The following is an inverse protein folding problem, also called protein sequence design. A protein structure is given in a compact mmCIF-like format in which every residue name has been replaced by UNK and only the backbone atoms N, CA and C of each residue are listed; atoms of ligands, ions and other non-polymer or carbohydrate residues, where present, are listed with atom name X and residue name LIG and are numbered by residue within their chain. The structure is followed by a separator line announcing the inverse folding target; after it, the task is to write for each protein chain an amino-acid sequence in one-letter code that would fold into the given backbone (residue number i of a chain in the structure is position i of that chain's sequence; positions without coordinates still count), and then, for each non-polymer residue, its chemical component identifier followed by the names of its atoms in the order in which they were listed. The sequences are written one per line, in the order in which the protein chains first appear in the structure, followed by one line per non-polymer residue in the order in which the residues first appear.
data_IF_874725134667
#
_entry.id   IF_874725134667
#
_cell.length_a   1.000
_cell.length_b   1.000
_cell.length_c   1.000
_cell.angle_alpha   90.00
_cell.angle_beta   90.00
_cell.angle_gamma   90.00
#
_symmetry.space_group_name_H-M   'P 1'
#
loop_
_entity.id
_entity.type
_entity.pdbx_description
1 polymer ?
#
# COMPACT_ATOMS: atom_id res chain seq x y z
N UNK A 1 -22.90 21.14 11.82
CA UNK A 1 -23.45 20.22 11.15
C UNK A 1 -21.73 18.83 10.89
N UNK A 2 -21.91 17.57 10.58
CA UNK A 2 -21.32 16.56 10.36
C UNK A 2 -21.44 15.43 9.34
N UNK A 3 -20.43 15.76 8.26
CA UNK A 3 -20.81 14.47 7.71
C UNK A 3 -21.14 13.16 8.04
N UNK A 4 -21.60 12.63 7.98
CA UNK A 4 -21.46 10.95 8.53
C UNK A 4 -20.94 10.03 7.71
N UNK A 5 -20.48 8.99 8.06
CA UNK A 5 -20.01 7.83 6.93
C UNK A 5 -20.02 6.69 8.25
N UNK A 6 -21.12 5.54 7.36
CA UNK A 6 -21.13 4.47 7.88
C UNK A 6 -20.63 3.08 8.18
N UNK A 7 -20.16 3.07 9.33
CA UNK A 7 -18.60 1.74 9.45
C UNK A 7 -19.43 0.99 10.08
N UNK A 8 -19.17 -0.55 9.63
CA UNK A 8 -19.72 -1.85 10.55
C UNK A 8 -18.47 -1.63 11.45
N UNK A 9 -19.21 -2.19 12.80
CA UNK A 9 -18.88 -2.65 13.73
C UNK A 9 -18.69 -1.85 15.25
N UNK A 10 -19.46 -0.37 14.58
CA UNK A 10 -19.58 0.72 15.20
C UNK A 10 -20.56 -0.06 16.41
N UNK A 11 -20.42 0.15 17.79
CA UNK A 11 -20.83 0.00 19.13
C UNK A 11 -22.62 0.29 18.89
N UNK A 12 -23.93 -0.09 19.17
CA UNK A 12 -25.25 0.79 18.85
C UNK A 12 -25.22 1.58 19.73
N UNK A 13 -25.77 2.85 19.38
CA UNK A 13 -26.04 3.76 20.42
C UNK A 13 -25.00 4.64 20.07
N UNK A 14 -23.84 4.99 19.56
CA UNK A 14 -22.45 5.52 19.68
C UNK A 14 -22.20 6.05 18.20
N UNK A 15 -21.51 7.41 18.51
CA UNK A 15 -20.36 7.27 16.97
C UNK A 15 -19.40 8.03 17.14
N UNK A 16 -18.40 7.88 16.60
CA UNK A 16 -17.03 8.16 16.87
C UNK A 16 -17.07 9.38 16.01
N UNK A 17 -16.14 10.65 16.69
CA UNK A 17 -15.85 12.08 15.97
C UNK A 17 -14.41 12.13 15.92
N UNK A 18 -14.13 12.29 14.95
CA UNK A 18 -12.66 12.57 14.99
C UNK A 18 -11.81 13.75 15.15
N UNK A 19 -11.14 13.84 16.54
CA UNK A 19 -10.29 15.27 16.77
C UNK A 19 -9.51 16.00 15.11
N UNK A 20 -9.16 17.31 15.09
CA UNK A 20 -7.81 17.79 14.76
C UNK A 20 -8.16 18.71 13.29
N UNK A 21 -9.73 18.42 12.53
CA UNK A 21 -10.41 19.25 11.59
C UNK A 21 -10.96 20.36 12.03
N UNK A 22 -11.10 20.98 11.29
CA UNK A 22 -11.92 22.26 11.60
C UNK A 22 -10.89 23.24 11.61
N UNK A 23 -9.48 23.80 11.55
CA UNK A 23 -8.77 24.67 12.25
C UNK A 23 -8.79 25.58 10.80
N UNK A 24 -8.49 26.46 11.62
CA UNK A 24 -8.46 28.30 10.25
C UNK A 24 -6.98 28.65 9.85
N UNK A 25 -6.18 28.44 10.89
CA UNK A 25 -4.39 28.28 10.65
C UNK A 25 -3.58 27.39 10.82
N UNK A 26 -3.90 26.31 10.03
CA UNK A 26 -3.27 25.58 9.81
C UNK A 26 -2.41 25.54 8.54
N UNK A 27 -2.06 26.34 7.75
CA UNK A 27 -1.70 26.14 6.67
C UNK A 27 -2.43 25.84 5.38
N UNK A 28 -1.74 25.65 4.06
CA UNK A 28 -3.16 25.65 2.76
C UNK A 28 -3.84 24.23 2.71
N UNK A 29 -3.08 22.97 3.67
CA UNK A 29 -3.52 21.73 3.70
C UNK A 29 -4.52 22.01 4.58
N UNK A 30 -4.45 22.09 5.49
CA UNK A 30 -5.66 21.69 6.63
C UNK A 30 -6.53 23.12 7.00
N UNK A 31 -6.37 23.52 5.85
CA UNK A 31 -7.55 25.03 6.90
C UNK A 31 -8.73 24.94 5.95
N UNK A 32 -9.79 25.37 6.56
CA UNK A 32 -10.99 25.03 6.40
C UNK A 32 -11.62 23.46 6.25
N UNK A 33 -10.87 22.74 6.51
CA UNK A 33 -11.16 21.23 6.27
C UNK A 33 -11.45 20.89 7.23
N UNK A 34 -12.99 20.20 6.99
CA UNK A 34 -13.76 19.15 8.17
C UNK A 34 -14.63 20.20 9.43
N UNK A 35 -14.85 19.62 10.55
CA UNK A 35 -15.20 20.18 11.17
C UNK A 35 -14.67 20.54 12.73
N UNK A 36 -14.65 21.44 13.88
CA UNK A 36 -14.16 21.14 14.23
C UNK A 36 -14.44 21.00 15.53
N UNK A 37 -14.38 19.28 16.19
CA UNK A 37 -14.99 18.65 16.95
C UNK A 37 -14.37 19.21 18.52
N UNK A 38 -13.67 19.82 18.69
CA UNK A 38 -13.00 20.12 19.93
C UNK A 38 -14.07 20.71 21.22
N UNK A 39 -15.12 21.84 20.33
CA UNK A 39 -16.49 22.51 21.04
C UNK A 39 -17.34 21.58 21.58
N UNK A 40 -16.88 19.91 21.37
CA UNK A 40 -17.94 19.08 21.81
C UNK A 40 -17.40 18.41 23.21
N UNK A 41 -16.19 18.45 23.33
CA UNK A 41 -15.53 18.05 24.55
C UNK A 41 -15.73 18.66 25.95
N UNK A 42 -15.77 18.06 26.63
CA UNK A 42 -16.06 18.58 28.38
C UNK A 42 -15.14 18.43 29.10
N UNK A 43 -14.77 19.14 30.01
CA UNK A 43 -13.82 19.31 31.16
C UNK A 43 -13.72 18.72 32.21
N UNK A 44 -13.79 17.64 32.60
CA UNK A 44 -13.75 16.83 34.18
C UNK A 44 -12.67 17.41 35.16
N UNK A 45 -12.86 18.41 36.10
CA UNK A 45 -11.39 19.29 36.49
C UNK A 45 -9.93 19.65 35.63
N UNK A 46 -9.00 18.75 35.39
CA UNK A 46 -8.02 18.77 34.81
C UNK A 46 -8.12 18.14 33.59
N UNK A 47 -8.73 17.42 33.58
CA UNK A 47 -9.18 16.32 32.66
C UNK A 47 -9.86 16.75 31.43
N UNK A 48 -9.72 15.96 30.60
CA UNK A 48 -10.88 16.14 29.28
C UNK A 48 -11.32 14.94 29.05
N UNK A 49 -12.74 14.82 28.97
CA UNK A 49 -13.49 13.86 28.60
C UNK A 49 -14.04 13.79 27.21
N UNK A 50 -13.37 12.46 26.37
CA UNK A 50 -13.35 12.31 25.20
C UNK A 50 -14.71 11.38 24.73
N UNK A 51 -15.54 11.20 25.07
CA UNK A 51 -16.64 10.90 25.47
C UNK A 51 -18.01 11.79 25.96
N UNK A 52 -19.03 11.76 25.06
CA UNK A 52 -20.67 12.13 26.01
C UNK A 52 -21.48 12.12 25.05
N UNK A 53 -22.53 11.93 26.25
CA UNK A 53 -23.91 11.89 25.75
C UNK A 53 -24.60 12.80 25.15
N UNK A 54 -25.19 12.51 24.11
CA UNK A 54 -25.88 14.38 23.27
C UNK A 54 -27.51 13.36 23.87
N UNK A 55 -28.14 14.75 23.29
CA UNK A 55 -29.68 14.25 23.46
C UNK A 55 -30.40 14.00 22.40
N UNK A 56 -29.41 13.92 20.89
CA UNK A 56 -30.40 13.22 19.47
C UNK A 56 -28.95 13.76 18.66
N UNK A 57 -29.45 13.08 17.63
CA UNK A 57 -28.87 13.46 16.16
C UNK A 57 -30.15 13.73 15.45
N UNK A 58 -30.24 14.84 14.50
CA UNK A 58 -31.52 14.85 13.63
C UNK A 58 -30.65 14.96 11.90
N UNK A 59 -30.98 14.56 11.09
CA UNK A 59 -30.52 14.40 9.67
C UNK A 59 -30.79 16.10 9.12
N UNK A 60 -29.93 16.48 8.72
CA UNK A 60 -30.01 18.00 7.89
C UNK A 60 -30.64 17.69 6.35
N UNK A 61 -30.64 17.05 5.82
CA UNK A 61 -31.04 16.78 4.39
C UNK A 61 -30.16 16.89 3.60
N UNK A 62 -28.64 17.13 3.90
CA UNK A 62 -27.39 17.60 3.06
C UNK A 62 -27.09 16.54 2.71
N UNK A 63 -26.41 16.49 1.16
CA UNK A 63 -25.32 15.33 0.82
C UNK A 63 -24.07 16.15 0.88
N UNK A 64 -23.09 14.65 1.11
CA UNK A 64 -21.65 15.22 0.85
C UNK A 64 -20.75 14.15 0.47
N UNK A 65 -20.04 14.20 -0.25
CA UNK A 65 -19.28 13.34 -1.02
C UNK A 65 -17.90 13.43 -0.05
N UNK A 66 -17.54 12.14 0.25
CA UNK A 66 -16.33 11.61 0.73
C UNK A 66 -15.48 11.50 -0.60
N UNK A 67 -14.00 11.59 -0.24
CA UNK A 67 -13.10 11.27 -0.75
C UNK A 67 -12.28 10.07 -0.20
N UNK A 68 -12.53 8.77 -0.72
CA UNK A 68 -12.62 7.75 -0.43
C UNK A 68 -11.52 6.84 -1.31
N UNK A 69 -10.65 5.96 -0.72
CA UNK A 69 -9.33 5.30 -1.81
C UNK A 69 -10.23 3.87 -1.70
N UNK A 70 -11.10 3.92 -1.29
CA UNK A 70 -11.37 2.38 -1.16
C UNK A 70 -12.93 2.36 -0.89
N UNK A 71 -13.63 1.76 -1.91
CA UNK A 71 -14.99 2.21 -1.88
C UNK A 71 -16.05 0.86 -1.70
N UNK A 72 -15.56 -0.36 -1.65
CA UNK A 72 -15.81 -2.06 -1.84
C UNK A 72 -15.18 -2.22 -0.30
N UNK A 73 -15.45 -2.68 0.77
CA UNK A 73 -14.82 -3.85 2.11
C UNK A 73 -15.59 -5.26 2.39
N UNK A 74 -16.42 -5.46 1.50
CA UNK A 74 -16.43 -7.09 1.29
C UNK A 74 -15.45 -7.54 0.74
N UNK A 75 -14.72 -8.80 0.75
CA UNK A 75 -14.18 -9.36 -0.23
C UNK A 75 -14.69 -10.31 -1.28
N UNK A 76 -16.31 -10.00 -1.34
CA UNK A 76 -17.21 -10.91 -2.43
C UNK A 76 -17.01 -11.90 -2.36
N UNK A 77 -16.68 -13.29 -1.40
CA UNK A 77 -15.93 -14.20 -1.65
C UNK A 77 -14.84 -14.81 -2.22
N UNK A 78 -14.13 -13.96 -2.49
CA UNK A 78 -12.66 -13.83 -2.98
C UNK A 78 -11.92 -14.41 -1.92
N UNK A 79 -10.81 -15.09 -1.96
CA UNK A 79 -9.45 -15.71 -0.77
C UNK A 79 -8.32 -15.02 -1.34
N UNK A 80 -8.53 -13.20 -0.92
CA UNK A 80 -7.75 -12.20 -0.96
C UNK A 80 -6.72 -12.60 0.39
N UNK A 81 -7.37 -12.42 1.10
CA UNK A 81 -6.81 -12.53 2.79
C UNK A 81 -7.56 -14.08 3.33
N UNK A 82 -5.97 -14.54 3.23
CA UNK A 82 -6.34 -16.07 4.00
C UNK A 82 -6.52 -16.32 5.28
N UNK A 83 -7.43 -16.39 5.88
CA UNK A 83 -7.30 -16.61 7.45
C UNK A 83 -7.18 -18.54 8.10
N UNK A 84 -6.46 -18.55 8.97
CA UNK A 84 -7.18 -19.87 9.42
C UNK A 84 -6.59 -19.75 11.35
N UNK A 85 -7.57 -20.21 12.24
CA UNK A 85 -7.57 -20.17 13.41
C UNK A 85 -6.26 -21.02 14.20
N UNK A 86 -5.50 -20.91 15.25
CA UNK A 86 -4.29 -21.14 15.81
C UNK A 86 -4.26 -22.57 16.18
N UNK A 87 -5.43 -23.02 16.68
CA UNK A 87 -5.74 -24.93 16.72
C UNK A 87 -5.48 -25.30 15.27
N UNK A 88 -5.87 -24.79 14.16
CA UNK A 88 -5.92 -25.54 13.18
C UNK A 88 -4.29 -25.23 12.71
N UNK A 89 -3.66 -23.99 12.54
CA UNK A 89 -2.20 -24.07 12.62
C UNK A 89 -1.73 -25.00 12.64
N UNK A 90 -1.84 -25.09 14.48
CA UNK A 90 -0.70 -26.24 14.98
C UNK A 90 -1.26 -27.68 14.70
N UNK A 91 -2.15 -28.06 14.00
CA UNK A 91 -2.14 -29.47 13.68
C UNK A 91 -1.74 -29.45 11.97
N UNK A 92 -1.50 -28.58 11.01
CA UNK A 92 -1.13 -28.29 9.77
C UNK A 92 -0.54 -26.51 9.88
N UNK A 93 0.67 -26.68 9.70
CA UNK A 93 1.51 -25.90 8.91
C UNK A 93 0.97 -24.70 8.04
N UNK A 94 0.67 -25.48 7.42
CA UNK A 94 -0.58 -25.20 5.46
C UNK A 94 -2.13 -24.93 5.92
N UNK A 95 -2.63 -24.61 7.30
CA UNK A 95 -4.34 -23.96 7.40
C UNK A 95 -4.46 -23.27 6.75
N UNK A 96 -5.41 -23.14 5.77
CA UNK A 96 -6.30 -21.76 5.40
C UNK A 96 -5.38 -21.46 4.23
N UNK A 97 -4.51 -22.40 3.67
CA UNK A 97 -4.09 -21.81 2.43
C UNK A 97 -4.01 -23.19 1.10
N UNK A 98 -5.35 -24.26 1.60
CA UNK A 98 -5.66 -25.06 0.32
C UNK A 98 -5.29 -24.39 -1.04
N UNK A 99 -6.04 -23.76 -1.32
CA UNK A 99 -5.86 -22.67 -2.51
C UNK A 99 -4.68 -22.81 -3.61
N UNK A 100 -3.96 -22.66 -2.22
CA UNK A 100 -2.03 -22.61 -3.47
C UNK A 100 -2.18 -24.15 -3.87
N UNK A 101 -2.25 -25.12 -2.89
CA UNK A 101 -1.77 -26.41 -3.66
C UNK A 101 -2.88 -26.77 -4.88
N UNK A 102 -3.93 -26.04 -4.83
CA UNK A 102 -4.78 -26.57 -6.12
C UNK A 102 -4.54 -25.80 -7.08
N UNK A 103 -4.11 -24.60 -6.72
CA UNK A 103 -3.43 -23.70 -8.22
C UNK A 103 -2.11 -24.32 -7.87
N UNK A 104 -0.94 -24.75 -7.62
CA UNK A 104 0.24 -25.08 -8.14
C UNK A 104 0.20 -26.66 -8.40
N UNK A 105 -0.48 -27.49 -8.60
CA UNK A 105 -1.36 -28.76 -9.35
C UNK A 105 -1.40 -28.30 -10.52
N UNK A 106 -2.13 -26.95 -10.76
CA UNK A 106 -2.95 -27.38 -12.43
C UNK A 106 -1.80 -25.78 -13.23
N UNK A 107 -0.82 -25.19 -12.43
CA UNK A 107 -0.09 -24.08 -12.99
C UNK A 107 0.43 -24.74 -14.39
N UNK A 108 0.47 -24.21 -15.44
CA UNK A 108 0.93 -24.37 -16.89
C UNK A 108 1.09 -23.05 -17.15
N UNK A 109 2.49 -23.20 -17.87
CA UNK A 109 2.82 -22.29 -18.84
C UNK A 109 3.46 -22.77 -19.86
N UNK A 110 3.40 -21.75 -20.80
CA UNK A 110 3.92 -21.74 -22.47
C UNK A 110 5.31 -21.32 -22.35
N UNK A 111 5.97 -20.76 -21.46
CA UNK A 111 7.01 -19.85 -21.46
C UNK A 111 7.80 -20.90 -20.71
N UNK A 112 9.14 -20.47 -20.94
CA UNK A 112 10.21 -21.01 -19.95
C UNK A 112 10.21 -20.62 -18.18
N UNK A 113 10.90 -21.03 -17.58
CA UNK A 113 10.91 -20.38 -16.27
C UNK A 113 12.22 -19.50 -16.63
N UNK A 114 12.49 -18.10 -16.01
CA UNK A 114 13.28 -17.13 -15.22
C UNK A 114 14.17 -17.29 -14.39
N UNK A 115 15.62 -17.69 -14.98
CA UNK A 115 16.64 -17.88 -14.18
C UNK A 115 17.05 -16.09 -13.18
N UNK A 116 17.00 -16.43 -12.28
CA UNK A 116 17.91 -15.08 -11.67
C UNK A 116 19.06 -15.40 -10.64
N UNK A 117 20.38 -15.67 -11.29
CA UNK A 117 21.66 -15.89 -11.12
C UNK A 117 22.34 -15.31 -9.67
N UNK A 118 21.81 -13.77 -9.62
CA UNK A 118 22.52 -13.55 -8.40
C UNK A 118 21.68 -13.14 -7.35
N UNK A 119 20.94 -11.85 -7.49
CA UNK A 119 19.72 -11.55 -6.63
C UNK A 119 18.40 -11.94 -7.32
N UNK A 120 17.36 -12.42 -6.37
CA UNK A 120 16.28 -12.33 -6.77
C UNK A 120 15.04 -11.19 -5.77
N UNK A 121 14.97 -9.98 -5.87
CA UNK A 121 14.75 -9.17 -4.40
C UNK A 121 13.06 -9.78 -4.52
N UNK A 122 12.62 -10.05 -3.30
CA UNK A 122 11.43 -10.39 -2.89
C UNK A 122 11.04 -9.61 -1.69
N UNK A 123 9.70 -9.85 -1.55
CA UNK A 123 8.92 -8.99 -0.43
C UNK A 123 8.05 -10.10 0.66
N UNK A 124 8.10 -10.37 1.71
CA UNK A 124 7.30 -11.01 2.54
C UNK A 124 6.26 -10.16 3.23
N UNK A 125 5.07 -10.59 3.62
CA UNK A 125 3.98 -9.82 4.13
C UNK A 125 3.01 -10.67 4.98
N UNK A 126 3.42 -10.49 6.41
CA UNK A 126 2.87 -11.23 7.21
C UNK A 126 1.88 -10.50 7.94
N UNK A 127 0.71 -11.17 7.34
CA UNK A 127 -0.71 -10.76 7.68
C UNK A 127 -1.19 -10.66 9.41
N UNK A 128 -0.51 -11.62 10.22
CA UNK A 128 -1.06 -12.29 11.29
C UNK A 128 -0.55 -10.71 12.22
N UNK A 129 0.70 -9.89 11.98
CA UNK A 129 0.85 -9.00 12.39
C UNK A 129 0.63 -7.34 11.80
N UNK A 130 0.13 -7.59 10.56
CA UNK A 130 -0.47 -6.44 10.34
C UNK A 130 -1.87 -5.62 10.94
N UNK A 131 -1.45 -4.05 11.58
CA UNK A 131 -2.24 -3.72 12.22
C UNK A 131 -3.48 -2.71 11.50
N UNK A 132 -2.51 -2.59 10.12
CA UNK A 132 -3.47 -1.52 9.43
C UNK A 132 -3.37 0.11 9.58
N UNK A 133 -2.08 0.32 10.24
CA UNK A 133 -1.50 1.68 10.57
C UNK A 133 -1.24 2.51 9.75
N UNK A 134 -1.00 1.85 8.18
CA UNK A 134 -0.55 2.64 7.33
C UNK A 134 0.74 3.93 7.11
N UNK A 135 1.51 3.58 8.23
CA UNK A 135 3.03 3.76 8.13
C UNK A 135 3.59 3.98 7.16
N UNK A 136 3.33 2.79 6.61
CA UNK A 136 4.08 1.87 5.41
C UNK A 136 4.00 2.87 3.85
N UNK A 137 2.60 3.17 3.97
CA UNK A 137 1.86 4.30 2.95
C UNK A 137 2.65 5.64 3.11
N UNK A 138 2.91 6.14 4.23
CA UNK A 138 3.72 7.27 4.53
C UNK A 138 5.13 7.47 4.29
N UNK A 139 5.62 6.70 4.63
CA UNK A 139 7.64 5.98 4.74
C UNK A 139 7.65 6.00 2.90
N UNK A 140 6.30 5.08 2.13
CA UNK A 140 6.91 5.18 0.81
C UNK A 140 6.41 6.62 0.04
N UNK A 141 5.51 7.15 0.25
CA UNK A 141 5.43 8.55 0.03
C UNK A 141 6.51 9.70 0.23
N UNK A 142 7.70 9.42 1.59
CA UNK A 142 8.40 10.60 1.90
C UNK A 142 9.98 9.86 0.84
N UNK A 143 10.16 8.43 1.09
CA UNK A 143 11.18 8.17 0.16
C UNK A 143 10.89 8.41 -0.44
N UNK A 144 10.04 7.99 -1.93
CA UNK A 144 9.65 8.18 -2.93
C UNK A 144 8.92 9.25 -3.50
N UNK A 145 9.24 9.95 -3.11
CA UNK A 145 8.89 11.75 -4.16
C UNK A 145 7.18 11.56 -4.25
N UNK A 146 6.25 11.09 -3.73
CA UNK A 146 5.22 10.77 -3.51
C UNK A 146 4.15 12.07 -3.76
N UNK A 147 3.52 12.77 -4.83
CA UNK A 147 3.41 13.88 -4.58
C UNK A 147 1.73 13.95 -3.71
N UNK A 148 1.32 15.05 -2.82
CA UNK A 148 0.23 14.63 -2.25
C UNK A 148 -1.10 15.35 -3.52
N UNK A 149 -2.03 14.56 -3.71
CA UNK A 149 -3.18 14.45 -4.39
C UNK A 149 -4.65 15.77 -3.59
N UNK A 150 -4.75 16.55 -4.23
CA UNK A 150 -5.94 17.35 -3.82
C UNK A 150 -7.22 16.46 -3.40
N UNK A 151 -8.12 16.50 -2.24
CA UNK A 151 -9.70 15.98 -2.30
C UNK A 151 -10.17 15.89 -3.22
N UNK A 152 -10.46 16.64 -4.24
CA UNK A 152 -11.50 16.14 -5.58
C UNK A 152 -10.81 15.63 -6.19
N UNK A 153 -9.46 15.35 -6.46
CA UNK A 153 -9.17 14.50 -7.79
C UNK A 153 -9.25 13.14 -6.14
N UNK A 154 -9.00 13.17 -5.52
CA UNK A 154 -8.67 11.74 -4.97
C UNK A 154 -10.22 11.54 -4.76
N UNK A 155 -11.05 12.02 -4.93
CA UNK A 155 -12.62 11.83 -5.22
C UNK A 155 -13.18 10.94 -6.50
N UNK A 156 -11.93 10.84 -7.52
CA UNK A 156 -11.94 10.50 -8.60
C UNK A 156 -11.34 9.64 -8.92
N UNK A 157 -10.69 9.16 -7.85
CA UNK A 157 -9.80 7.95 -8.07
C UNK A 157 -8.21 8.33 -8.94
N UNK A 158 -8.01 9.47 -8.37
CA UNK A 158 -6.29 10.10 -8.61
C UNK A 158 -5.00 10.19 -7.47
N UNK A 159 -5.74 8.71 -6.56
CA UNK A 159 -4.61 9.19 -5.28
C UNK A 159 -3.33 8.91 -5.57
N UNK A 160 -2.64 9.57 -5.19
CA UNK A 160 -1.04 8.48 -5.51
C UNK A 160 -0.43 8.04 -3.96
N UNK A 161 -0.64 6.69 -4.32
CA UNK A 161 -0.19 5.65 -3.45
C UNK A 161 0.54 4.80 -3.94
N UNK A 162 1.56 4.27 -4.23
CA UNK A 162 2.57 3.15 -4.29
C UNK A 162 2.24 1.83 -3.63
N UNK A 163 1.69 2.23 -2.73
CA UNK A 163 1.38 1.05 -1.48
C UNK A 163 0.25 1.58 -0.85
N UNK A 164 -1.43 0.64 -0.70
CA UNK A 164 -2.37 1.00 -0.47
C UNK A 164 -2.45 0.12 0.82
N UNK A 165 -3.11 0.22 1.99
CA UNK A 165 -3.69 -0.87 2.90
C UNK A 165 -5.37 -1.03 2.65
N UNK A 166 -5.40 -2.60 1.97
CA UNK A 166 -6.49 -2.50 1.72
C UNK A 166 -7.97 -3.11 3.39
N UNK A 167 -8.80 -2.55 3.26
CA UNK A 167 -9.64 -3.30 4.46
C UNK A 167 -10.93 -3.88 4.10
N UNK A 168 -10.50 -5.14 4.63
CA UNK A 168 -12.13 -6.07 4.42
C UNK A 168 -12.30 -6.60 5.94
N UNK A 169 -13.73 -6.09 5.89
CA UNK A 169 -14.89 -7.01 6.78
C UNK A 169 -14.98 -8.10 6.31
N UNK A 170 -15.18 -9.06 7.10
CA UNK A 170 -15.36 -10.56 7.38
C UNK A 170 -17.01 -10.71 8.52
N UNK A 171 -17.59 -11.55 8.24
CA UNK A 171 -18.83 -12.36 9.51
C UNK A 171 -20.35 -11.23 9.15
N UNK A 172 -20.31 -11.28 10.20
CA UNK A 172 -21.53 -10.45 10.90
C UNK A 172 -21.19 -8.53 10.41
N UNK A 173 -22.71 -8.33 10.09
CA UNK A 173 -22.40 -6.75 9.74
C UNK A 173 -22.15 -5.53 11.02
N UNK A 174 -23.37 -5.83 12.09
CA UNK A 174 -22.91 -5.42 13.40
C UNK A 174 -22.33 -5.99 14.64
N UNK A 175 -20.96 -7.19 13.99
CA UNK A 175 -20.16 -7.30 14.74
C UNK A 175 -18.83 -8.33 13.74
N UNK A 176 -18.10 -7.63 12.93
CA UNK A 176 -17.69 -8.14 12.06
C UNK A 176 -15.95 -8.15 12.04
N UNK A 177 -15.65 -8.88 11.87
CA UNK A 177 -14.26 -9.23 12.13
C UNK A 177 -13.64 -8.46 10.99
N UNK A 178 -12.11 -7.62 11.10
CA UNK A 178 -11.60 -6.55 10.12
C UNK A 178 -10.40 -7.20 10.08
N UNK A 179 -9.80 -7.44 8.59
CA UNK A 179 -8.63 -7.60 7.92
C UNK A 179 -7.49 -6.52 7.60
N UNK A 180 -6.69 -6.63 7.48
CA UNK A 180 -6.10 -5.27 6.34
C UNK A 180 -4.78 -6.23 5.81
N UNK A 181 -4.75 -6.07 4.23
CA UNK A 181 -3.71 -6.56 3.91
C UNK A 181 -3.08 -5.24 2.87
N UNK A 182 -1.81 -5.16 3.16
CA UNK A 182 -0.97 -4.04 2.65
C UNK A 182 -1.02 -4.43 1.04
N UNK A 183 -1.55 -3.33 -0.12
CA UNK A 183 -1.00 -4.07 -1.65
C UNK A 183 -0.13 -2.89 -1.73
N UNK A 184 1.09 -3.52 -2.92
CA UNK A 184 2.12 -2.75 -3.53
C UNK A 184 2.14 -3.44 -5.16
N UNK A 185 3.34 -2.87 -5.63
CA UNK A 185 3.76 -3.31 -7.23
C UNK A 185 4.02 -5.06 -6.36
N UNK A 186 3.75 -5.87 -7.33
CA UNK A 186 3.94 -7.76 -6.81
C UNK A 186 4.96 -7.78 -7.10
N UNK A 187 5.65 -6.74 -8.31
CA UNK A 187 6.86 -7.26 -9.35
C UNK A 187 6.87 -8.45 -9.72
N UNK A 188 5.81 -9.13 -9.91
CA UNK A 188 5.68 -10.05 -10.80
C UNK A 188 6.85 -10.48 -11.97
N UNK A 189 7.34 -11.99 -11.96
CA UNK A 189 8.15 -12.34 -13.55
C UNK A 189 7.34 -12.67 -14.46
N UNK A 190 5.96 -12.74 -14.24
CA UNK A 190 5.14 -13.02 -15.88
C UNK A 190 4.06 -11.33 -15.47
N UNK A 191 5.02 -10.54 -15.46
CA UNK A 191 4.37 -8.95 -15.46
C UNK A 191 3.29 -9.19 -16.46
N UNK A 192 2.09 -8.77 -16.81
CA UNK A 192 1.26 -8.13 -17.91
C UNK A 192 1.06 -7.25 -18.31
N UNK A 193 2.01 -6.37 -17.17
CA UNK A 193 1.83 -5.05 -17.09
C UNK A 193 2.59 -4.42 -18.35
N UNK A 194 4.16 -5.18 -18.24
CA UNK A 194 5.31 -4.99 -19.17
C UNK A 194 5.12 -5.04 -20.94
N UNK A 195 4.56 -6.42 -21.50
CA UNK A 195 3.81 -6.62 -22.40
C UNK A 195 2.79 -5.51 -23.41
N UNK A 196 2.33 -4.71 -22.50
CA UNK A 196 0.84 -4.08 -23.22
C UNK A 196 1.76 -2.39 -23.09
N UNK A 197 3.15 -1.96 -23.13
CA UNK A 197 3.74 -1.22 -23.03
C UNK A 197 4.27 -0.96 -24.61
N UNK A 198 3.46 0.10 -25.09
CA UNK A 198 4.17 0.35 -26.80
C UNK A 198 5.80 1.02 -26.48
N UNK A 199 6.45 1.48 -26.08
CA UNK A 199 7.32 1.89 -25.90
C UNK A 199 8.38 1.69 -24.74
N UNK A 200 7.99 -0.27 -24.48
CA UNK A 200 9.02 -0.07 -23.43
C UNK A 200 9.72 0.53 -22.31
N UNK A 201 8.21 1.21 -21.46
CA UNK A 201 8.79 2.14 -20.36
C UNK A 201 8.74 1.10 -18.60
N UNK A 202 8.11 0.14 -19.34
CA UNK A 202 8.22 -0.96 -18.03
C UNK A 202 8.58 -2.31 -18.53
N UNK A 203 10.13 -2.55 -18.11
CA UNK A 203 10.81 -3.90 -18.27
C UNK A 203 11.05 -4.78 -16.87
N UNK A 204 11.45 -5.76 -16.76
CA UNK A 204 11.87 -6.65 -15.64
C UNK A 204 13.15 -6.33 -15.61
N UNK A 205 13.97 -6.37 -14.63
CA UNK A 205 15.73 -6.31 -14.92
C UNK A 205 16.38 -7.96 -14.25
N UNK A 206 17.24 -8.20 -14.16
CA UNK A 206 18.14 -9.47 -14.35
C UNK A 206 17.90 -9.59 -12.99
N UNK A 207 17.14 -9.44 -11.62
CA UNK A 207 17.17 -9.25 -10.38
C UNK A 207 15.83 -9.56 -9.87
N UNK A 208 14.63 -10.02 -10.96
CA UNK A 208 13.17 -9.87 -10.38
C UNK A 208 12.47 -8.63 -10.46
N UNK A 209 13.30 -7.35 -10.16
CA UNK A 209 12.57 -6.22 -10.59
C UNK A 209 11.76 -5.51 -11.81
N UNK A 210 10.17 -5.77 -11.38
CA UNK A 210 9.79 -4.71 -12.58
C UNK A 210 10.18 -3.09 -12.71
N UNK A 211 10.70 -2.79 -13.50
CA UNK A 211 11.54 -1.42 -13.88
C UNK A 211 10.22 -0.46 -14.33
N UNK A 212 10.32 0.71 -13.91
CA UNK A 212 9.46 1.80 -14.36
C UNK A 212 10.20 2.85 -14.56
N UNK A 213 10.41 2.97 -16.04
CA UNK A 213 11.04 4.29 -16.14
C UNK A 213 10.61 5.79 -16.77
N UNK A 214 10.89 6.72 -15.91
CA UNK A 214 9.92 7.43 -15.75
C UNK A 214 9.50 8.29 -17.01
N UNK A 215 11.03 8.61 -17.31
CA UNK A 215 11.24 9.73 -18.81
C UNK A 215 10.33 9.27 -19.80
N UNK A 216 10.62 7.64 -20.40
CA UNK A 216 10.02 6.47 -20.94
C UNK A 216 8.71 6.54 -21.30
N UNK A 217 8.06 6.76 -20.19
CA UNK A 217 6.38 6.74 -20.26
C UNK A 217 6.30 7.74 -20.85
N UNK A 218 4.84 7.63 -22.14
CA UNK A 218 4.22 8.94 -22.66
C UNK A 218 2.45 8.23 -22.52
N UNK A 219 2.25 7.51 -21.30
CA UNK A 219 0.63 7.93 -20.76
C UNK A 219 0.21 7.45 -21.39
N UNK A 220 0.05 6.25 -21.83
CA UNK A 220 -0.98 5.43 -22.73
C UNK A 220 -1.85 4.75 -21.02
N UNK A 221 -1.35 4.62 -20.32
CA UNK A 221 -1.97 3.99 -19.61
C UNK A 221 -2.45 2.08 -19.21
N UNK A 222 -2.27 1.75 -20.43
CA UNK A 222 -2.54 0.37 -20.85
C UNK A 222 -1.97 -0.46 -19.55
N UNK A 223 -0.53 -0.18 -19.56
CA UNK A 223 -0.06 -0.85 -18.05
C UNK A 223 -0.86 -1.24 -16.71
N UNK A 224 -1.53 0.02 -16.69
CA UNK A 224 -2.50 0.09 -15.27
C UNK A 224 -3.89 -1.01 -15.79
N UNK A 225 -4.44 -0.72 -16.67
CA UNK A 225 -5.48 -1.60 -17.18
C UNK A 225 -5.21 -3.09 -16.95
N UNK A 226 -3.87 -3.55 -17.39
CA UNK A 226 -3.60 -4.83 -17.70
C UNK A 226 -2.74 -5.47 -16.09
N UNK A 227 -2.45 -4.41 -15.32
CA UNK A 227 -2.27 -5.00 -14.17
C UNK A 227 -3.55 -5.59 -13.15
N UNK A 228 -3.28 -6.75 -12.70
CA UNK A 228 -4.90 -7.76 -12.18
C UNK A 228 -4.80 -6.50 -10.33
N UNK A 229 -3.63 -6.54 -9.67
CA UNK A 229 -3.61 -5.56 -8.29
C UNK A 229 -3.80 -3.83 -8.61
N UNK A 230 -4.26 -3.71 -9.92
CA UNK A 230 -4.20 -1.86 -10.07
C UNK A 230 -3.38 -1.15 -9.17
N UNK A 231 -2.17 -1.36 -9.27
CA UNK A 231 -1.28 -0.78 -8.24
C UNK A 231 -0.62 0.32 -9.16
N UNK A 232 -0.70 0.46 -10.60
CA UNK A 232 -0.07 1.67 -10.82
C UNK A 232 -0.93 2.57 -10.92
N UNK A 233 -0.32 3.99 -10.56
CA UNK A 233 -0.89 5.16 -10.43
C UNK A 233 -0.11 6.12 -11.56
N UNK A 234 -1.02 7.22 -12.15
CA UNK A 234 -1.04 7.62 -13.29
C UNK A 234 -0.67 9.33 -12.42
N UNK A 235 -0.08 10.35 -12.69
CA UNK A 235 0.04 11.87 -12.80
C UNK A 235 -0.49 12.27 -13.89
N UNK A 236 -1.60 12.56 -13.49
CA UNK A 236 -2.82 13.24 -14.22
C UNK A 236 -2.67 14.49 -13.96
N UNK A 237 -2.08 15.43 -13.26
CA UNK A 237 -1.99 16.34 -12.94
C UNK A 237 -0.69 17.27 -12.68
N UNK A 238 0.26 17.93 -12.65
CA UNK A 238 1.59 18.69 -12.51
C UNK A 238 1.63 18.57 -11.10
N UNK A 239 1.96 17.91 -9.85
CA UNK A 239 2.21 18.01 -8.60
C UNK A 239 2.89 18.59 -7.96
N UNK A 240 3.96 18.76 -8.83
CA UNK A 240 5.75 19.04 -8.68
C UNK A 240 6.36 19.86 -9.61
N UNK A 241 5.83 20.48 -10.68
CA UNK A 241 6.27 21.59 -11.49
C UNK A 241 7.20 21.18 -12.41
N UNK A 242 7.51 19.46 -11.92
CA UNK A 242 8.82 18.93 -12.86
C UNK A 242 7.56 19.14 -14.62
N UNK A 243 6.23 19.07 -14.92
CA UNK A 243 5.80 19.08 -16.20
C UNK A 243 6.02 20.49 -16.61
N UNK A 244 6.27 20.38 -18.26
CA UNK A 244 6.61 21.86 -19.26
C UNK A 244 5.06 22.13 -19.28
N UNK A 245 3.36 21.64 -19.27
CA UNK A 245 2.46 22.19 -19.31
C UNK A 245 1.82 23.21 -18.80
N UNK A 246 1.45 24.69 -19.19
CA UNK A 246 0.99 25.59 -18.63
C UNK A 246 -0.27 25.17 -18.58
N UNK A 247 -1.01 25.86 -16.82
CA UNK A 247 -2.22 25.61 -16.31
C UNK A 247 -2.55 24.50 -15.76
N UNK A 248 -1.67 23.57 -15.80
CA UNK A 248 -1.91 22.10 -15.12
C UNK A 248 -1.21 22.17 -13.96
N UNK A 249 -1.20 23.03 -13.39
CA UNK A 249 -0.11 22.56 -11.53
C UNK A 249 -1.47 22.58 -10.77
N UNK A 250 -0.97 21.69 -10.21
CA UNK A 250 -2.47 21.26 -9.00
C UNK A 250 -1.52 20.98 -7.84
N UNK A 251 -0.88 21.98 -6.83
CA UNK A 251 -0.05 21.82 -5.24
C UNK A 251 -0.90 22.41 -4.50
N UNK A 252 -1.28 21.31 -4.07
CA UNK A 252 -2.02 21.15 -2.75
C UNK A 252 -1.35 21.63 -1.33
N UNK A 253 -0.36 20.70 -1.59
CA UNK A 253 0.50 20.69 -0.43
C UNK A 253 2.15 21.87 -0.56
N UNK A 254 1.77 22.50 -1.36
CA UNK A 254 2.87 23.78 -1.85
C UNK A 254 4.08 22.66 -1.80
N UNK A 255 4.71 21.79 -2.25
CA UNK A 255 5.24 21.27 -2.66
C UNK A 255 6.57 21.90 -3.75
N UNK A 256 6.23 22.56 -4.39
CA UNK A 256 7.11 23.29 -5.39
C UNK A 256 7.73 24.63 -4.68
N UNK A 257 6.99 24.94 -3.47
CA UNK A 257 7.89 26.36 -2.58
C UNK A 257 9.62 25.18 -2.52
N UNK A 258 10.55 26.71 -2.34
CA UNK A 258 11.90 26.38 -2.01
C UNK A 258 12.46 25.36 -1.43
N UNK A 259 11.47 25.90 0.09
CA UNK A 259 11.53 25.10 1.44
C UNK A 259 11.18 23.53 1.52
N UNK A 260 9.79 23.13 0.66
CA UNK A 260 9.55 22.29 1.12
C UNK A 260 10.16 21.13 -0.29
N UNK A 261 10.99 22.00 -1.21
CA UNK A 261 11.32 20.81 -1.84
C UNK A 261 12.76 20.21 -1.57
N UNK A 262 13.33 20.69 -0.56
CA UNK A 262 14.50 20.19 0.70
C UNK A 262 13.90 19.01 1.15
N UNK A 263 12.50 18.54 0.82
CA UNK A 263 12.23 17.27 1.83
C UNK A 263 12.10 16.05 0.90
N UNK A 264 12.33 16.59 -0.23
CA UNK A 264 13.03 15.44 -1.54
C UNK A 264 13.90 14.73 -1.50
N UNK A 265 13.77 12.93 -1.59
CA UNK A 265 15.05 12.28 -1.92
C UNK A 265 15.25 12.64 -3.37
N UNK A 266 17.11 13.14 -2.83
CA UNK A 266 17.69 13.47 -4.21
C UNK A 266 17.61 11.77 -5.58
N UNK A 267 17.86 10.94 -4.77
CA UNK A 267 17.80 10.08 -5.50
C UNK A 267 17.09 8.94 -6.23
N UNK A 268 15.73 10.12 -6.26
CA UNK A 268 14.70 9.73 -6.61
C UNK A 268 14.00 10.55 -7.48
N UNK A 269 13.38 10.32 -9.22
CA UNK A 269 13.08 11.11 -10.00
C UNK A 269 11.61 12.08 -9.09
N UNK A 270 11.32 13.23 -9.39
CA UNK A 270 10.29 13.85 -9.51
C UNK A 270 9.67 13.54 -10.16
N UNK A 271 8.39 13.00 -10.18
CA UNK A 271 7.65 13.21 -11.99
C UNK A 271 6.73 14.32 -12.33
N UNK A 272 7.18 14.23 -13.51
CA UNK A 272 6.18 15.14 -14.42
C UNK A 272 4.84 14.68 -14.71
N UNK A 273 3.66 15.34 -15.15
CA UNK A 273 2.19 14.81 -15.18
C UNK A 273 2.60 13.72 -16.30
N UNK A 274 1.41 13.17 -16.72
CA UNK A 274 1.80 12.18 -17.68
C UNK A 274 2.48 10.67 -17.89
N UNK A 275 2.93 10.17 -16.72
CA UNK A 275 3.90 9.40 -16.00
C UNK A 275 2.85 8.08 -15.54
N UNK A 276 3.21 7.07 -15.52
CA UNK A 276 2.79 5.89 -14.66
C UNK A 276 3.90 5.52 -13.59
N UNK A 277 3.50 5.83 -12.45
CA UNK A 277 4.25 5.38 -11.39
C UNK A 277 3.85 4.20 -10.69
N UNK A 278 4.50 3.66 -9.51
CA UNK A 278 4.41 2.10 -8.91
C UNK A 278 5.25 2.00 -8.03
N UNK A 279 5.62 1.22 -6.91
CA UNK A 279 6.40 0.47 -6.34
C UNK A 279 7.55 -0.13 -6.87
N UNK A 280 8.51 0.12 -6.44
CA UNK A 280 9.96 0.29 -7.05
C UNK A 280 10.71 -0.80 -6.62
N UNK A 281 10.19 -1.34 -4.90
CA UNK A 281 10.74 -2.06 -4.07
C UNK A 281 12.27 -1.18 -4.02
N UNK A 282 11.97 0.43 -3.45
CA UNK A 282 12.81 1.10 -3.69
C UNK A 282 14.59 1.52 -4.04
N UNK A 283 14.01 1.04 -5.64
CA UNK A 283 15.37 0.43 -6.09
C UNK A 283 16.88 0.84 -5.63
N UNK A 284 16.56 2.69 -5.35
CA UNK A 284 17.41 3.60 -5.03
C UNK A 284 17.82 2.98 -3.83
N UNK A 285 17.54 2.55 -2.70
CA UNK A 285 18.04 2.09 -1.47
C UNK A 285 18.70 0.38 -1.87
N UNK A 286 18.05 -0.08 -2.96
CA UNK A 286 18.56 -0.97 -3.26
C UNK A 286 20.53 -1.16 -4.42
N UNK A 287 20.00 -0.16 -5.54
CA UNK A 287 21.27 0.61 -5.94
C UNK A 287 22.88 1.22 -4.95
N UNK A 288 21.61 1.81 -3.77
CA UNK A 288 23.38 1.93 -2.74
C UNK A 288 23.40 1.18 -2.04
N UNK A 289 23.09 0.17 -1.56
CA UNK A 289 23.65 -0.57 -0.68
C UNK A 289 24.10 -1.79 -1.91
N UNK A 290 23.55 -2.13 -3.02
CA UNK A 290 24.75 -2.51 -4.10
C UNK A 290 25.84 -1.90 -4.41
N UNK A 291 26.08 -0.73 -4.20
CA UNK A 291 27.37 0.12 -4.67
C UNK A 291 28.22 0.28 -3.42
N UNK A 292 27.58 0.17 -2.31
CA UNK A 292 28.37 -0.34 -0.88
C UNK A 292 29.17 -1.04 -1.09
N UNK A 293 28.16 -2.18 -0.94
CA UNK A 293 28.76 -3.84 -0.86
C UNK A 293 29.60 -3.92 -1.87
N UNK A 294 29.86 -3.59 -3.34
CA UNK A 294 30.27 -3.85 -3.96
C UNK A 294 31.65 -2.84 -3.86
N UNK A 295 31.93 -1.60 -3.52
CA UNK A 295 33.24 -1.07 -3.09
C UNK A 295 33.56 -1.54 -1.92
N UNK A 296 33.52 -2.38 -0.99
CA UNK A 296 33.84 -3.03 0.05
C UNK A 296 34.07 -4.61 -0.07
N UNK A 297 33.93 -4.85 -1.65
CA UNK A 297 34.33 -6.00 -2.21
C UNK A 297 33.60 -7.32 -0.88
N UNK A 298 32.45 -7.36 -1.11
CA UNK A 298 31.44 -8.39 -0.09
C UNK A 298 30.04 -8.05 -1.18
N UNK A 299 29.22 -9.56 -0.52
CA UNK A 299 27.97 -9.25 -0.95
C UNK A 299 27.18 -8.46 -0.04
N UNK A 300 25.82 -8.04 -0.34
CA UNK A 300 25.15 -7.53 0.81
C UNK A 300 24.69 -8.24 2.05
N UNK A 301 24.84 -7.84 2.93
CA UNK A 301 23.80 -8.48 4.43
C UNK A 301 22.49 -7.87 4.01
N UNK A 302 21.31 -8.87 4.58
CA UNK A 302 20.31 -9.02 4.97
C UNK A 302 19.60 -7.65 5.59
N UNK A 303 20.42 -7.66 6.48
CA UNK A 303 20.05 -5.86 7.60
C UNK A 303 20.74 -4.88 6.59
N UNK A 304 20.97 -5.02 5.84
CA UNK A 304 21.76 -3.72 5.07
C UNK A 304 20.81 -3.29 4.42
N UNK A 305 19.88 -3.40 3.64
CA UNK A 305 18.85 -3.48 2.78
C UNK A 305 17.71 -3.80 3.34
N UNK A 306 16.91 -2.46 3.21
CA UNK A 306 15.68 -2.28 4.12
C UNK A 306 15.03 -1.04 2.70
N UNK A 307 13.85 -1.55 2.79
CA UNK A 307 13.11 -0.36 1.64
C UNK A 307 12.14 0.20 2.99
N UNK A 308 11.55 1.44 2.44
CA UNK A 308 10.63 1.73 3.24
C UNK A 308 10.01 2.11 3.94
N UNK A 309 8.99 1.02 3.58
CA UNK A 309 8.14 0.11 3.91
C UNK A 309 8.53 -0.86 5.05
N UNK A 310 9.32 -1.60 5.21
CA UNK A 310 9.75 -2.54 5.45
C UNK A 310 9.94 -2.15 7.09
N UNK A 311 10.64 -1.08 6.87
CA UNK A 311 11.93 -0.45 7.82
C UNK A 311 10.75 0.38 9.20
N UNK A 312 9.92 1.22 8.04
CA UNK A 312 9.01 2.03 8.74
C UNK A 312 7.69 1.08 9.67
N UNK A 313 7.72 -0.07 9.34
CA UNK A 313 6.61 -0.97 10.13
C UNK A 313 6.88 -1.25 11.47
N UNK A 314 6.16 -0.42 12.10
CA UNK A 314 6.65 -1.12 14.00
C UNK A 314 5.64 -2.57 14.50
N UNK A 315 5.26 -2.98 13.38
CA UNK A 315 5.30 -4.63 13.66
C UNK A 315 6.04 -5.64 12.99
N UNK A 316 6.83 -5.07 12.49
CA UNK A 316 7.70 -6.11 11.52
C UNK A 316 6.92 -6.86 10.72
N UNK A 317 5.87 -6.33 9.94
CA UNK A 317 4.92 -7.25 9.18
C UNK A 317 5.39 -7.65 7.77
N UNK A 318 5.93 -6.45 7.08
CA UNK A 318 7.02 -6.24 6.04
C UNK A 318 8.62 -6.92 6.29
N UNK A 319 8.81 -7.66 5.71
CA UNK A 319 9.99 -8.01 5.17
C UNK A 319 10.66 -8.28 3.78
N UNK A 320 11.52 -7.51 3.79
CA UNK A 320 12.30 -7.26 2.28
C UNK A 320 13.96 -7.91 2.47
N UNK A 321 13.99 -8.73 1.19
CA UNK A 321 15.46 -9.32 0.95
C UNK A 321 15.36 -9.99 0.29
N UNK A 322 16.65 -10.73 -0.61
CA UNK A 322 16.93 -11.70 -1.23
C UNK A 322 16.41 -13.27 -1.08
N UNK A 323 15.48 -13.32 -1.87
CA UNK A 323 15.28 -14.53 -1.94
C UNK A 323 16.22 -15.56 -2.54
N UNK A 324 17.59 -15.45 -2.73
CA UNK A 324 18.12 -16.38 -3.27
C UNK A 324 19.41 -16.68 -2.48
N UNK A 325 19.44 -16.04 -1.29
CA UNK A 325 20.15 -15.95 0.19
C UNK A 325 19.45 -16.96 1.01
N UNK A 326 19.78 -18.33 1.29
CA UNK A 326 18.95 -19.27 2.13
C UNK A 326 19.21 -18.46 3.52
N UNK A 327 20.26 -17.58 3.65
CA UNK A 327 20.42 -17.26 5.22
C UNK A 327 19.28 -16.40 5.76
N UNK A 328 18.43 -15.39 4.38
CA UNK A 328 18.02 -13.88 4.46
C UNK A 328 16.69 -14.53 5.33
N UNK A 329 16.57 -13.31 6.19
CA UNK A 329 14.61 -13.65 6.24
C UNK A 329 13.97 -13.75 5.90
N UNK A 330 13.51 -13.31 4.40
CA UNK A 330 12.79 -13.15 3.80
C UNK A 330 12.61 -15.00 3.19
N UNK A 331 14.07 -15.67 2.97
CA UNK A 331 13.71 -17.22 2.33
C UNK A 331 13.41 -17.77 3.54
N UNK A 332 13.62 -17.69 4.55
CA UNK A 332 12.83 -18.78 5.59
C UNK A 332 11.42 -18.18 6.68
N UNK A 333 10.91 -16.71 5.27
CA UNK A 333 9.13 -17.20 5.56
C UNK A 333 8.55 -17.61 4.19
N UNK A 334 9.13 -17.55 3.31
CA UNK A 334 8.85 -18.15 1.80
C UNK A 334 9.05 -19.63 1.67
N UNK A 335 9.51 -20.30 2.95
CA UNK A 335 9.23 -21.80 3.30
C UNK A 335 8.19 -21.74 4.18
N UNK A 336 7.45 -21.15 4.17
CA UNK A 336 6.44 -21.48 5.24
C UNK A 336 5.34 -22.16 4.70
N UNK A 337 4.70 -22.92 5.28
CA UNK A 337 3.39 -23.42 5.04
C UNK A 337 2.11 -21.91 4.81
N UNK A 338 2.53 -21.36 5.54
CA UNK A 338 1.64 -20.14 5.14
C UNK A 338 1.65 -19.10 3.87
N UNK A 339 2.24 -19.42 3.22
CA UNK A 339 2.94 -18.98 2.04
C UNK A 339 1.63 -18.86 1.42
N UNK A 340 1.59 -17.72 0.85
CA UNK A 340 0.87 -17.60 -0.65
C UNK A 340 0.59 -16.64 -1.27
N UNK A 341 0.50 -16.60 -2.97
CA UNK A 341 0.56 -14.96 -4.04
C UNK A 341 -1.13 -14.52 -3.97
N UNK A 342 -0.73 -13.30 -3.92
CA UNK A 342 -2.24 -13.04 -4.28
C UNK A 342 -2.80 -12.98 -5.65
N UNK A 343 -3.35 -13.25 -6.04
CA UNK A 343 -4.10 -14.17 -7.25
C UNK A 343 -2.85 -15.14 -8.17
N UNK A 344 -3.04 -15.95 -7.73
CA UNK A 344 -2.14 -17.44 -8.08
C UNK A 344 -2.57 -17.74 -9.48
N UNK A 345 -4.28 -17.70 -9.60
CA UNK A 345 -4.76 -18.13 -10.53
C UNK A 345 -4.41 -17.54 -11.76
N UNK A 346 -3.85 -16.25 -11.73
CA UNK A 346 -3.71 -15.68 -12.86
C UNK A 346 -2.32 -15.92 -13.43
N UNK A 347 -1.43 -16.43 -12.49
CA UNK A 347 -0.05 -17.23 -12.61
C UNK A 347 1.29 -16.28 -13.03
N UNK A 348 0.73 -14.50 -12.45
CA UNK A 348 1.41 -13.29 -12.86
C UNK A 348 3.09 -13.66 -12.09
N UNK A 349 3.27 -14.97 -10.88
CA UNK A 349 4.72 -14.89 -10.48
C UNK A 349 5.01 -13.96 -9.66
N UNK A 350 4.38 -13.62 -8.50
CA UNK A 350 4.77 -12.39 -8.00
C UNK A 350 5.79 -12.61 -6.86
N UNK A 351 6.80 -11.66 -7.09
CA UNK A 351 8.06 -11.77 -5.41
C UNK A 351 7.32 -11.18 -4.42
N UNK A 352 6.33 -10.55 -4.49
CA UNK A 352 5.44 -10.12 -3.17
C UNK A 352 4.42 -11.84 -2.81
N UNK A 353 4.68 -12.08 -1.47
CA UNK A 353 4.61 -13.11 -1.07
C UNK A 353 3.55 -13.10 0.45
N UNK A 354 2.51 -13.02 0.74
CA UNK A 354 1.59 -13.06 1.63
C UNK A 354 1.69 -14.18 2.73
N UNK A 355 1.77 -14.02 4.17
CA UNK A 355 1.33 -15.18 4.61
C UNK A 355 -0.32 -15.28 5.28
N UNK A 356 -0.45 -16.22 5.70
CA UNK A 356 -2.01 -16.72 5.87
C UNK A 356 -2.48 -16.11 7.32
N UNK A 357 -3.42 -15.57 7.77
CA UNK A 357 -3.33 -14.46 9.27
C UNK A 357 -4.14 -15.73 9.80
N UNK A 358 -3.17 -15.78 10.55
CA UNK A 358 -3.85 -16.85 12.15
C UNK A 358 -4.06 -16.01 13.44
N UNK A 359 -5.68 -16.63 13.67
CA UNK A 359 -6.55 -15.81 14.79
C UNK A 359 -5.84 -16.71 15.93
N UNK A 360 -5.92 -16.33 17.05
CA UNK A 360 -6.12 -17.25 18.65
C UNK A 360 -7.37 -16.75 18.84
N UNK A 361 -8.41 -17.01 18.24
CA UNK A 361 -9.83 -17.30 18.84
C UNK A 361 -9.37 -18.88 19.91
N UNK A 362 -10.38 -18.10 21.39
CA UNK A 362 -11.09 -18.76 22.03
C UNK A 362 -12.45 -19.71 21.67
N UNK A 363 -12.55 -20.91 20.80
CA UNK A 363 -13.28 -21.83 20.12
C UNK A 363 -14.24 -22.08 21.38
#
# INVERSE_FOLDING_TARGET
TVPVHIQPGQAYGTAGIALGYGRRNSGPVGKDVGSDAWRLLEKDGENLRFYRTVGGMSPTGGKYSFAQTQTHHSMEGRALVREADLPAYKADPGAGNEMHTKVAEHLESLYDEREFKHHHWGMAIDLSTCTGCANCVIACQAENNIPVVGKEEVQRVHEMHWLRVDRYFTGDEEDPEVVFQPVMCQHCDNAPCENVCPVAATNSSSEGLNQMVYNRCIGTRYCNNNCPYKVRRFNWFNYTEAGTLSGNLRDKAEMTSDLRRLVLNPDVTVRSQGVIEKCSFCIQRIQASKLKAKAENRGIKDEELQTACSQSCPANSIVFGDMNDPGSEISKLMASGRRYNLLEEIYTKPSVHYLTKIRNKKV
#
